data_IF_611667322232
#
_entry.id   IF_611667322232
#
_cell.length_a   1.000
_cell.length_b   1.000
_cell.length_c   1.000
_cell.angle_alpha   90.00
_cell.angle_beta   90.00
_cell.angle_gamma   90.00
#
_symmetry.space_group_name_H-M   'P 1'
#
loop_
_entity.id
_entity.type
_entity.pdbx_description
1 polymer ?
#
# COMPACT_ATOMS: atom_id res chain seq x y z
N UNK A 1 -20.17 4.91 42.59
CA UNK A 1 -20.87 3.56 42.70
C UNK A 1 -21.41 3.08 40.76
N UNK A 2 -22.32 3.79 40.50
CA UNK A 2 -22.52 3.48 38.91
C UNK A 2 -21.62 4.26 37.96
N UNK A 3 -21.36 5.88 38.18
CA UNK A 3 -19.44 5.93 37.56
C UNK A 3 -18.33 4.89 37.83
N UNK A 4 -18.13 4.42 38.74
CA UNK A 4 -17.17 3.58 38.81
C UNK A 4 -17.29 2.17 38.29
N UNK A 5 -18.74 1.94 38.13
CA UNK A 5 -19.17 0.12 37.21
C UNK A 5 -18.61 1.12 36.18
N UNK A 6 -19.17 2.02 35.18
CA UNK A 6 -19.20 2.73 34.15
C UNK A 6 -17.60 2.23 33.83
N UNK A 7 -16.64 2.91 34.63
CA UNK A 7 -15.32 3.55 34.44
C UNK A 7 -14.80 1.84 34.20
N UNK A 8 -14.81 0.94 34.84
CA UNK A 8 -14.33 -0.43 35.12
C UNK A 8 -14.73 -1.58 33.73
N UNK A 9 -15.97 -1.11 32.98
CA UNK A 9 -16.56 -1.70 32.48
C UNK A 9 -15.29 -1.92 31.78
N UNK A 10 -15.46 -0.17 30.91
CA UNK A 10 -14.73 0.55 29.93
C UNK A 10 -13.43 0.43 29.93
N UNK A 11 -12.42 0.13 30.82
CA UNK A 11 -11.37 -0.32 31.35
C UNK A 11 -11.25 -1.56 30.65
N UNK A 12 -12.31 -2.93 31.02
CA UNK A 12 -12.49 -4.18 30.80
C UNK A 12 -12.77 -4.62 29.43
N UNK A 13 -13.55 -3.62 28.84
CA UNK A 13 -13.55 -3.61 27.30
C UNK A 13 -12.34 -2.85 26.55
N UNK A 14 -11.83 -1.90 26.93
CA UNK A 14 -10.58 -1.61 26.46
C UNK A 14 -9.47 -2.91 26.28
N UNK A 15 -9.21 -3.45 27.59
CA UNK A 15 -8.30 -4.60 28.00
C UNK A 15 -8.53 -5.91 27.16
N UNK A 16 -9.96 -6.17 26.56
CA UNK A 16 -10.50 -6.98 25.93
C UNK A 16 -10.47 -6.80 24.45
N UNK A 17 -9.62 -5.65 23.96
CA UNK A 17 -9.77 -5.26 22.39
C UNK A 17 -8.58 -6.15 22.01
N UNK A 18 -8.57 -7.57 21.56
CA UNK A 18 -7.55 -8.50 21.73
C UNK A 18 -6.29 -7.60 20.15
N UNK A 19 -5.54 -7.19 20.15
CA UNK A 19 -4.83 -7.07 19.22
C UNK A 19 -4.67 -8.08 18.46
N UNK A 20 -5.20 -7.96 17.39
CA UNK A 20 -5.26 -9.11 16.40
C UNK A 20 -4.18 -8.86 15.45
N UNK A 21 -2.81 -9.61 15.42
CA UNK A 21 -1.55 -9.37 14.76
C UNK A 21 -2.41 -9.85 13.29
N UNK A 22 -3.18 -9.21 12.59
CA UNK A 22 -3.74 -9.40 10.94
C UNK A 22 -2.48 -8.90 10.29
N UNK A 23 -1.14 -8.03 10.55
CA UNK A 23 -0.48 -7.75 9.67
C UNK A 23 0.74 -8.47 10.03
N UNK A 24 1.39 -9.86 9.51
CA UNK A 24 2.39 -10.75 10.16
C UNK A 24 3.19 -9.64 9.26
N UNK A 25 4.58 -9.95 10.13
CA UNK A 25 5.95 -9.15 9.53
C UNK A 25 6.26 -9.70 8.24
N UNK A 26 6.16 -10.89 7.48
CA UNK A 26 6.47 -10.71 5.90
C UNK A 26 5.46 -9.58 5.49
N UNK A 27 4.45 -9.53 5.44
CA UNK A 27 2.87 -8.93 4.70
C UNK A 27 4.06 -7.20 5.18
N UNK A 28 4.12 -7.01 6.07
CA UNK A 28 4.23 -5.59 6.32
C UNK A 28 6.18 -5.65 5.90
N UNK A 29 7.09 -6.16 5.82
CA UNK A 29 8.70 -6.13 5.12
C UNK A 29 7.86 -6.12 3.43
N UNK A 30 7.30 -7.06 2.70
CA UNK A 30 6.80 -6.36 1.35
C UNK A 30 5.71 -5.30 0.95
N UNK A 31 4.96 -4.79 2.25
CA UNK A 31 4.53 -3.18 2.04
C UNK A 31 5.50 -1.89 1.98
N UNK A 32 6.93 -2.18 3.11
CA UNK A 32 8.07 -1.21 3.27
C UNK A 32 8.73 -1.58 2.46
N UNK A 33 8.70 -2.73 1.37
CA UNK A 33 9.82 -2.88 0.14
C UNK A 33 9.17 -2.12 -0.97
N UNK A 34 8.04 -2.61 -1.02
CA UNK A 34 7.36 -1.71 -2.42
C UNK A 34 6.80 -0.49 -2.39
N UNK A 35 6.91 0.25 -0.77
CA UNK A 35 7.00 1.60 -0.25
C UNK A 35 8.10 2.13 -0.97
N UNK A 36 9.21 1.56 -0.58
CA UNK A 36 10.73 2.27 -0.87
C UNK A 36 11.08 2.10 -2.31
N UNK A 37 10.64 0.71 -2.84
CA UNK A 37 10.76 0.96 -4.74
C UNK A 37 9.92 1.67 -4.92
N UNK A 38 8.89 2.37 -5.34
CA UNK A 38 8.26 3.48 -5.77
C UNK A 38 8.57 4.73 -5.57
N UNK A 39 9.08 4.81 -4.31
CA UNK A 39 9.44 6.31 -3.80
C UNK A 39 11.01 6.34 -4.69
N UNK A 40 11.88 5.52 -4.88
CA UNK A 40 13.00 5.71 -5.68
C UNK A 40 12.67 5.72 -7.33
N UNK A 41 11.69 4.87 -7.44
CA UNK A 41 11.57 5.18 -8.55
C UNK A 41 10.62 6.29 -9.29
N UNK A 42 9.67 6.84 -8.20
CA UNK A 42 9.37 8.10 -8.64
C UNK A 42 10.18 9.43 -8.43
N UNK A 43 11.51 9.64 -7.60
CA UNK A 43 12.42 10.21 -7.50
C UNK A 43 13.34 10.05 -8.50
N UNK A 44 14.00 8.80 -9.31
CA UNK A 44 14.85 8.96 -10.25
C UNK A 44 14.46 8.68 -11.51
N UNK A 45 12.57 8.37 -11.88
CA UNK A 45 12.31 8.76 -12.76
C UNK A 45 11.99 10.47 -13.24
N UNK A 46 11.33 11.23 -12.18
CA UNK A 46 11.87 12.49 -12.49
C UNK A 46 12.81 12.78 -12.54
N UNK A 47 14.06 12.66 -12.32
CA UNK A 47 15.48 12.92 -12.83
C UNK A 47 15.93 12.50 -14.25
N UNK A 48 15.58 11.32 -14.60
CA UNK A 48 15.82 10.77 -15.86
C UNK A 48 14.47 12.22 -16.89
N UNK A 49 13.64 12.06 -16.64
CA UNK A 49 12.63 12.94 -17.38
C UNK A 49 13.25 14.32 -17.45
N UNK A 50 13.42 14.85 -16.33
CA UNK A 50 13.76 16.16 -16.03
C UNK A 50 15.18 16.42 -15.47
N UNK A 51 16.36 16.02 -16.50
CA UNK A 51 18.05 15.90 -15.70
C UNK A 51 18.33 17.16 -14.61
N UNK A 52 19.26 16.41 -14.10
CA UNK A 52 19.89 17.45 -13.06
C UNK A 52 20.77 18.28 -14.24
N UNK A 53 21.46 19.45 -13.25
CA UNK A 53 22.56 20.42 -14.18
C UNK A 53 23.37 19.34 -14.89
N UNK A 54 24.23 20.26 -15.81
CA UNK A 54 25.42 19.22 -16.01
C UNK A 54 26.49 19.35 -15.67
N UNK A 55 27.43 18.63 -15.19
CA UNK A 55 28.19 18.09 -14.44
C UNK A 55 29.77 18.26 -14.99
N UNK A 56 30.47 19.60 -14.81
CA UNK A 56 32.09 20.07 -15.40
C UNK A 56 32.83 18.85 -15.54
N UNK A 57 33.59 18.97 -16.42
CA UNK A 57 34.68 17.72 -16.51
C UNK A 57 34.14 16.34 -17.64
N UNK A 58 35.50 15.64 -17.52
CA UNK A 58 35.15 14.48 -18.65
C UNK A 58 34.51 13.65 -18.46
N UNK A 59 33.86 13.47 -19.66
CA UNK A 59 32.51 12.51 -19.75
C UNK A 59 33.23 10.91 -19.19
N UNK A 60 34.47 10.81 -19.11
CA UNK A 60 35.02 9.44 -18.55
C UNK A 60 35.31 9.11 -17.38
N UNK A 61 35.03 10.08 -16.73
CA UNK A 61 35.55 10.81 -15.35
C UNK A 61 33.81 10.97 -14.44
N UNK A 62 32.56 10.81 -15.48
CA UNK A 62 31.78 11.27 -14.71
C UNK A 62 30.54 10.17 -15.31
N UNK A 63 29.77 9.58 -14.19
CA UNK A 63 28.48 8.57 -14.74
C UNK A 63 27.46 8.78 -13.55
N UNK A 64 26.93 10.41 -13.04
CA UNK A 64 26.02 10.54 -12.11
C UNK A 64 24.50 10.13 -12.97
N UNK A 65 24.35 10.49 -14.02
CA UNK A 65 23.22 9.78 -14.99
C UNK A 65 23.12 8.39 -14.75
N UNK A 66 23.68 7.68 -15.33
CA UNK A 66 24.12 6.09 -14.93
C UNK A 66 23.99 5.73 -13.92
N UNK A 67 24.40 6.34 -12.57
CA UNK A 67 23.84 5.74 -11.57
C UNK A 67 22.21 5.81 -10.91
N UNK A 68 21.85 7.56 -11.18
CA UNK A 68 20.96 7.54 -11.48
C UNK A 68 19.77 6.27 -12.16
N UNK A 69 19.93 6.03 -13.17
CA UNK A 69 19.09 4.75 -14.38
C UNK A 69 19.54 3.63 -13.52
N UNK A 70 20.64 3.33 -13.73
CA UNK A 70 21.21 1.78 -12.54
C UNK A 70 20.44 1.78 -11.24
N UNK A 71 20.01 2.41 -10.61
CA UNK A 71 19.25 2.69 -9.52
C UNK A 71 17.95 2.45 -9.82
N UNK A 72 17.31 3.26 -10.74
CA UNK A 72 16.24 3.44 -11.36
C UNK A 72 15.03 1.54 -11.68
N UNK A 73 16.44 1.48 -12.82
CA UNK A 73 15.88 -0.10 -13.06
C UNK A 73 16.30 -1.13 -12.29
N UNK A 74 17.19 -0.88 -11.00
CA UNK A 74 17.37 -2.09 -9.76
C UNK A 74 15.91 -1.65 -9.25
N UNK A 75 15.08 -0.50 -8.85
CA UNK A 75 14.23 -0.95 -8.05
C UNK A 75 12.88 -1.21 -9.11
N UNK A 76 13.14 -0.88 -10.06
CA UNK A 76 11.82 -1.45 -10.97
C UNK A 76 11.83 -2.61 -11.59
N UNK A 77 12.89 -3.49 -11.59
CA UNK A 77 12.98 -5.41 -11.51
C UNK A 77 12.37 -5.70 -9.95
N UNK A 78 12.92 -5.22 -8.93
CA UNK A 78 12.54 -5.39 -7.23
C UNK A 78 11.12 -5.18 -7.37
N UNK A 79 10.79 -3.97 -7.94
CA UNK A 79 8.78 -4.12 -7.53
C UNK A 79 8.26 -4.71 -8.51
N UNK A 80 9.03 -5.21 -9.86
CA UNK A 80 8.02 -5.48 -11.12
C UNK A 80 7.94 -7.03 -10.43
N UNK A 81 8.82 -7.46 -9.93
CA UNK A 81 8.96 -9.39 -9.24
C UNK A 81 8.13 -9.44 -7.80
N UNK A 82 8.59 -8.24 -7.17
CA UNK A 82 7.28 -8.58 -6.03
C UNK A 82 6.06 -8.19 -6.33
N UNK A 83 5.32 -7.44 -7.42
CA UNK A 83 4.19 -7.27 -7.90
C UNK A 83 3.87 -8.87 -8.90
N UNK A 84 4.81 -8.74 -9.65
CA UNK A 84 3.87 -10.38 -10.21
C UNK A 84 3.64 -11.58 -9.08
N UNK A 85 4.56 -11.59 -8.34
CA UNK A 85 4.83 -12.47 -6.61
C UNK A 85 3.57 -12.33 -6.20
N UNK A 86 2.91 -11.20 -6.11
CA UNK A 86 1.59 -10.96 -5.57
C UNK A 86 0.64 -11.08 -6.28
N UNK A 87 0.68 -10.69 -7.57
CA UNK A 87 -0.27 -11.14 -8.82
C UNK A 87 -1.07 -13.12 -8.84
N UNK A 88 0.76 -13.59 -8.55
CA UNK A 88 0.65 -15.00 -8.39
C UNK A 88 -0.41 -15.82 -7.20
N UNK A 89 0.04 -14.67 -5.88
CA UNK A 89 -0.56 -14.97 -4.34
C UNK A 89 -1.93 -14.48 -4.19
N UNK A 90 -2.40 -13.95 -5.62
CA UNK A 90 -3.72 -13.46 -5.67
C UNK A 90 -4.44 -14.19 -6.07
N UNK A 91 -3.97 -15.06 -7.16
CA UNK A 91 -4.39 -16.16 -8.24
C UNK A 91 -4.70 -17.38 -7.28
N UNK A 92 -3.53 -17.75 -6.78
CA UNK A 92 -3.53 -18.98 -6.07
C UNK A 92 -3.61 -18.99 -4.39
N UNK A 93 -4.18 -18.17 -3.76
CA UNK A 93 -4.01 -17.92 -2.61
C UNK A 93 -5.66 -18.11 -2.24
N UNK A 94 -6.13 -17.98 -0.85
CA UNK A 94 -7.34 -17.93 -0.53
C UNK A 94 -8.56 -17.08 -1.11
N UNK A 95 -9.59 -16.80 -0.97
CA UNK A 95 -10.51 -15.91 -1.68
C UNK A 95 -10.54 -14.89 -0.81
N UNK A 96 -10.11 -14.39 0.25
CA UNK A 96 -9.49 -13.23 0.80
C UNK A 96 -8.59 -12.40 -0.31
N UNK A 97 -7.73 -13.20 -0.76
CA UNK A 97 -6.42 -12.67 -1.65
C UNK A 97 -6.96 -12.43 -2.71
N UNK A 98 -8.23 -13.26 -3.11
CA UNK A 98 -8.78 -12.63 -4.48
C UNK A 98 -9.60 -11.30 -4.76
N UNK A 99 -10.41 -10.96 -3.20
CA UNK A 99 -11.05 -9.87 -3.30
C UNK A 99 -10.16 -8.97 -3.82
N UNK A 100 -8.82 -8.58 -3.37
CA UNK A 100 -8.23 -6.90 -3.90
C UNK A 100 -8.10 -6.78 -5.15
N UNK A 101 -7.91 -8.33 -6.10
CA UNK A 101 -7.83 -7.82 -7.72
C UNK A 101 -9.42 -8.44 -8.31
N UNK A 102 -10.44 -8.51 -7.62
CA UNK A 102 -11.47 -9.31 -8.32
C UNK A 102 -12.34 -8.44 -7.50
N UNK A 103 -12.53 -7.22 -7.87
CA UNK A 103 -13.49 -6.42 -7.39
C UNK A 103 -14.89 -6.83 -8.10
N UNK A 104 -16.50 -7.19 -7.29
CA UNK A 104 -16.75 -7.91 -8.51
C UNK A 104 -18.12 -6.61 -9.16
N UNK A 105 -17.31 -5.43 -9.89
CA UNK A 105 -18.18 -4.46 -10.42
C UNK A 105 -19.02 -4.92 -11.23
N UNK A 106 -19.49 -6.35 -12.00
CA UNK A 106 -20.72 -6.61 -12.15
C UNK A 106 -21.49 -6.87 -11.75
N UNK A 107 -21.24 -6.84 -10.52
CA UNK A 107 -22.70 -7.19 -9.15
C UNK A 107 -23.60 -5.77 -8.68
N UNK A 108 -24.17 -5.98 -9.93
CA UNK A 108 -25.58 -4.45 -9.26
C UNK A 108 -25.81 -4.66 -7.82
N UNK A 109 -26.16 -5.53 -6.77
CA UNK A 109 -26.34 -5.46 -5.31
C UNK A 109 -24.49 -5.11 -4.62
N UNK A 110 -23.26 -5.19 -5.20
CA UNK A 110 -22.23 -4.56 -5.19
C UNK A 110 -22.15 -3.00 -5.13
N UNK A 111 -22.58 -2.47 -6.18
CA UNK A 111 -23.23 -1.00 -6.64
C UNK A 111 -23.87 -0.54 -5.26
N UNK A 112 -25.03 -1.33 -4.79
CA UNK A 112 -26.31 -1.09 -3.79
C UNK A 112 -25.60 -0.69 -2.85
N UNK A 113 -24.48 -1.42 -2.48
CA UNK A 113 -23.86 -1.48 -0.88
C UNK A 113 -22.56 -0.39 -0.90
N UNK A 114 -22.04 -0.22 -2.12
CA UNK A 114 -21.39 0.77 -1.90
C UNK A 114 -22.01 2.46 -1.97
N UNK A 115 -22.89 2.38 -2.88
CA UNK A 115 -23.59 3.51 -2.73
C UNK A 115 -24.11 4.10 -1.53
N UNK A 116 -24.59 2.42 -0.63
CA UNK A 116 -24.81 2.59 0.91
C UNK A 116 -23.96 3.38 1.62
N UNK A 117 -22.71 2.54 1.59
CA UNK A 117 -21.70 2.81 2.10
C UNK A 117 -21.59 4.32 2.17
N UNK A 118 -21.13 4.53 1.12
CA UNK A 118 -21.00 6.49 0.35
C UNK A 118 -22.09 7.41 1.07
N UNK A 119 -23.34 7.29 0.70
CA UNK A 119 -24.43 8.03 1.87
C UNK A 119 -24.03 7.83 3.12
N UNK A 120 -23.71 6.93 3.92
CA UNK A 120 -23.87 6.55 5.32
C UNK A 120 -22.55 7.60 5.72
N UNK A 121 -21.23 7.16 5.33
CA UNK A 121 -20.11 8.43 5.49
C UNK A 121 -20.28 9.62 4.94
N UNK A 122 -21.40 10.29 4.20
CA UNK A 122 -21.43 11.17 3.83
C UNK A 122 -22.86 11.69 4.87
N UNK A 123 -23.25 10.88 5.40
CA UNK A 123 -24.44 10.94 6.59
C UNK A 123 -25.61 11.86 6.19
N UNK A 124 -25.98 11.12 4.95
CA UNK A 124 -27.10 11.20 3.99
C UNK A 124 -28.04 10.06 4.27
N UNK A 125 -28.01 9.06 4.94
CA UNK A 125 -28.38 7.73 5.08
C UNK A 125 -29.06 8.12 6.77
N UNK A 126 -30.07 8.14 7.42
CA UNK A 126 -30.65 7.94 8.91
C UNK A 126 -30.80 6.82 9.37
N UNK A 127 -30.47 6.30 10.31
CA UNK A 127 -30.43 5.77 11.47
C UNK A 127 -31.62 4.94 11.58
#
# INVERSE_FOLDING_TARGET
MLAEQDAFEAERQARLVKAVYVYEAPLRLWHWVNALAITVLAITGYFIGQPLPSVPGEASANFLMGYIRFVHFAAAYIFAVGFLGRIYWAMVGNHHARQIFLVPVWSLKWWSEVFYELRWYLFLVRE
#
